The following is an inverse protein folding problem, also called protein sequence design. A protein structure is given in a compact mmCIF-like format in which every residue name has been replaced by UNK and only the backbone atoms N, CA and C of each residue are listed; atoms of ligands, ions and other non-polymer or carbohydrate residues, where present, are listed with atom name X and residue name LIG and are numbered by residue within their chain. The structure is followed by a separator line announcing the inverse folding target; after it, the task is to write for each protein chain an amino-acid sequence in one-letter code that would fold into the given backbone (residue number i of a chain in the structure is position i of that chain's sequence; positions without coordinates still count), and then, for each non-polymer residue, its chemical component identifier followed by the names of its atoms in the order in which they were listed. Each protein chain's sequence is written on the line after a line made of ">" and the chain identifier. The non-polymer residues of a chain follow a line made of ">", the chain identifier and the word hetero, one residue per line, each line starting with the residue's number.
data_IF_975893491639
#
_entry.id   IF_975893491639
#
_cell.length_a   1.000
_cell.length_b   1.000
_cell.length_c   1.000
_cell.angle_alpha   90.00
_cell.angle_beta   90.00
_cell.angle_gamma   90.00
#
_symmetry.space_group_name_H-M   'P 1'
#
loop_
_entity.id
_entity.type
_entity.pdbx_description
1 polymer ?
#
# COMPACT_ATOMS: atom_id res chain seq x y z
N UNK A 1 31.61 10.41 5.67
CA UNK A 1 31.43 9.04 5.38
C UNK A 1 30.72 8.57 7.14
N UNK A 2 29.94 7.69 7.35
CA UNK A 2 29.32 7.14 8.39
C UNK A 2 28.61 6.44 8.50
N UNK A 3 28.95 5.17 9.69
CA UNK A 3 28.54 4.29 10.12
C UNK A 3 27.03 4.22 10.87
N UNK A 4 26.21 3.20 10.66
CA UNK A 4 24.97 3.23 11.84
C UNK A 4 25.05 3.45 13.14
N UNK A 5 25.41 4.26 13.99
CA UNK A 5 25.71 3.95 15.39
C UNK A 5 25.20 2.88 15.93
N UNK A 6 23.52 2.39 16.21
CA UNK A 6 22.87 1.65 17.02
C UNK A 6 23.22 0.51 16.35
N UNK A 7 24.30 0.37 15.44
CA UNK A 7 24.85 -1.10 14.41
C UNK A 7 23.78 -1.80 13.64
N UNK A 8 22.43 -2.41 14.14
CA UNK A 8 21.35 -2.79 13.29
C UNK A 8 20.08 -1.63 13.74
N UNK A 9 19.28 -1.77 12.93
CA UNK A 9 17.98 -1.08 13.16
C UNK A 9 16.51 -2.18 14.27
N UNK A 10 16.65 -3.50 14.09
CA UNK A 10 16.26 -4.12 14.82
C UNK A 10 16.44 -4.22 16.82
N UNK A 11 18.13 -3.45 16.84
CA UNK A 11 18.27 -2.60 18.03
C UNK A 11 17.27 -1.79 18.85
N UNK A 12 17.00 -1.05 17.97
CA UNK A 12 15.74 0.24 17.97
C UNK A 12 14.23 0.18 17.83
N UNK A 13 13.97 -0.97 17.79
CA UNK A 13 12.71 -1.84 17.69
C UNK A 13 12.41 -2.52 18.55
N UNK A 14 13.70 -2.93 19.48
CA UNK A 14 13.68 -4.34 20.52
C UNK A 14 13.72 -3.44 21.76
N UNK A 15 14.67 -2.00 22.00
CA UNK A 15 14.87 -0.92 22.79
C UNK A 15 13.80 -0.27 23.36
N UNK A 16 13.11 0.19 24.10
CA UNK A 16 12.40 1.53 24.28
C UNK A 16 13.47 2.53 24.73
N UNK A 17 14.68 2.58 24.01
CA UNK A 17 15.48 3.14 24.47
C UNK A 17 16.41 3.65 23.25
N UNK A 18 16.41 5.25 23.07
CA UNK A 18 17.48 5.77 22.11
C UNK A 18 18.62 5.69 22.33
N UNK A 19 19.51 5.44 21.05
CA UNK A 19 21.05 5.52 20.97
C UNK A 19 21.40 6.84 21.82
N UNK A 20 21.96 6.89 23.03
CA UNK A 20 22.70 7.65 23.61
C UNK A 20 23.85 8.84 23.21
N UNK A 21 23.96 8.28 21.72
CA UNK A 21 25.36 8.50 21.40
C UNK A 21 24.92 9.10 19.92
N UNK A 22 25.13 10.83 19.77
CA UNK A 22 25.25 11.29 18.28
C UNK A 22 26.68 11.42 17.73
N UNK A 23 26.56 11.38 16.61
CA UNK A 23 28.33 11.94 16.26
C UNK A 23 28.41 12.92 16.12
N UNK A 24 27.74 14.01 15.72
CA UNK A 24 27.97 15.44 16.24
C UNK A 24 27.07 16.31 17.52
N UNK A 25 27.77 16.18 18.66
CA UNK A 25 26.57 16.27 19.52
C UNK A 25 26.79 18.23 19.11
N UNK A 26 27.48 18.78 18.88
CA UNK A 26 27.13 20.25 18.75
C UNK A 26 26.03 20.29 18.00
N UNK A 27 25.95 20.03 16.89
CA UNK A 27 24.85 19.91 15.56
C UNK A 27 23.45 19.84 16.18
N UNK A 28 23.53 18.41 17.38
CA UNK A 28 22.76 17.79 17.67
C UNK A 28 21.60 19.10 19.01
N UNK A 29 22.94 19.88 19.74
CA UNK A 29 22.85 20.88 20.87
C UNK A 29 21.93 21.71 20.11
N UNK A 30 22.43 22.30 18.86
CA UNK A 30 21.89 23.50 18.25
C UNK A 30 20.57 23.16 17.66
N UNK A 31 20.44 22.01 16.84
CA UNK A 31 18.88 21.61 16.48
C UNK A 31 18.14 20.95 17.18
N UNK A 32 18.29 20.47 18.25
CA UNK A 32 17.03 20.35 19.78
C UNK A 32 17.42 22.16 20.10
N UNK A 33 18.33 23.02 20.37
CA UNK A 33 18.20 24.52 20.86
C UNK A 33 17.03 25.07 20.09
N UNK A 34 17.07 24.94 18.42
CA UNK A 34 16.46 25.32 17.45
C UNK A 34 14.57 24.43 17.29
N UNK A 35 14.89 23.52 18.64
CA UNK A 35 13.38 22.72 17.98
C UNK A 35 12.98 22.24 16.49
N UNK A 36 13.97 21.70 16.15
CA UNK A 36 14.04 20.83 15.11
C UNK A 36 13.94 19.08 14.76
N UNK A 37 14.57 18.90 16.18
CA UNK A 37 14.44 17.52 16.23
C UNK A 37 14.01 17.48 18.42
N UNK A 38 13.38 16.49 18.35
CA UNK A 38 12.83 15.89 19.75
C UNK A 38 14.81 14.98 20.45
N UNK A 39 14.45 15.91 22.02
CA UNK A 39 16.00 15.61 22.98
C UNK A 39 16.00 13.97 23.26
N UNK A 40 14.66 12.97 23.14
CA UNK A 40 14.72 11.51 23.00
C UNK A 40 15.42 11.69 21.28
N UNK A 41 15.94 10.37 21.36
CA UNK A 41 16.80 9.67 19.94
C UNK A 41 15.26 8.83 19.47
N UNK A 42 14.21 8.66 19.84
CA UNK A 42 12.98 8.45 19.53
C UNK A 42 12.95 8.07 17.65
N UNK A 43 13.56 9.12 17.03
CA UNK A 43 13.24 9.71 15.57
C UNK A 43 12.75 8.78 14.89
N UNK A 44 13.93 8.05 14.53
CA UNK A 44 13.46 6.64 14.43
C UNK A 44 12.53 5.48 14.49
N UNK A 45 12.56 5.54 15.65
CA UNK A 45 11.05 4.56 16.11
C UNK A 45 10.23 5.34 15.96
N UNK A 46 9.87 6.66 16.46
CA UNK A 46 8.74 7.33 16.05
C UNK A 46 8.05 7.33 14.44
N UNK A 47 9.10 7.23 13.61
CA UNK A 47 9.02 7.08 11.83
C UNK A 47 8.49 5.72 12.12
N UNK A 48 8.70 4.72 12.72
CA UNK A 48 7.98 3.12 11.83
C UNK A 48 6.67 3.03 12.64
N UNK A 49 5.97 3.70 14.09
CA UNK A 49 5.07 3.85 14.65
C UNK A 49 4.34 4.99 13.51
N UNK A 50 5.01 5.59 12.87
CA UNK A 50 3.41 6.19 12.21
C UNK A 50 3.91 6.08 10.71
N UNK A 51 4.61 5.00 10.16
CA UNK A 51 4.43 4.01 8.86
C UNK A 51 3.52 3.14 8.98
N UNK A 52 3.83 2.35 10.64
CA UNK A 52 2.48 1.42 10.70
C UNK A 52 1.14 2.05 11.06
N UNK A 53 0.83 3.22 11.54
CA UNK A 53 -0.20 3.69 12.03
C UNK A 53 -0.74 4.22 10.56
N UNK A 54 -0.43 4.73 9.36
CA UNK A 54 -0.78 4.72 7.93
C UNK A 54 -0.68 3.33 7.32
N UNK A 55 -0.53 2.42 7.83
CA UNK A 55 -0.46 1.08 7.18
C UNK A 55 0.26 1.28 6.01
N UNK A 56 1.66 1.39 6.17
CA UNK A 56 2.46 1.58 5.19
C UNK A 56 3.67 0.82 5.27
N UNK A 57 4.15 0.13 4.57
CA UNK A 57 5.36 -0.55 4.69
C UNK A 57 6.41 0.23 5.61
N UNK A 58 7.44 -0.43 6.63
CA UNK A 58 8.25 0.40 7.63
C UNK A 58 9.43 0.45 6.61
N UNK A 59 9.85 1.59 7.21
CA UNK A 59 11.26 2.46 6.31
C UNK A 59 12.03 1.44 6.65
N UNK A 60 12.79 1.08 4.90
CA UNK A 60 14.16 0.40 4.65
C UNK A 60 15.22 0.97 4.64
N UNK A 61 16.03 0.04 5.67
CA UNK A 61 17.55 0.44 6.00
C UNK A 61 18.55 -0.10 4.94
N UNK A 62 19.12 0.39 4.03
CA UNK A 62 20.62 -0.12 3.67
C UNK A 62 21.94 0.01 4.44
N UNK A 63 22.70 -0.83 5.15
CA UNK A 63 23.70 -0.42 6.20
C UNK A 63 24.75 -0.63 5.66
N UNK A 64 25.38 -0.33 4.83
CA UNK A 64 27.02 -0.71 4.28
C UNK A 64 28.08 -0.32 5.23
N UNK A 65 28.72 -0.67 5.90
CA UNK A 65 29.82 -0.19 6.74
C UNK A 65 31.09 0.02 6.37
N UNK A 66 31.29 -1.24 5.42
CA UNK A 66 32.66 -1.12 4.42
C UNK A 66 32.71 0.09 3.33
N UNK A 67 31.65 0.34 3.01
CA UNK A 67 31.54 1.76 2.48
C UNK A 67 31.18 3.13 3.16
N UNK A 68 30.80 2.79 4.50
CA UNK A 68 30.56 3.89 5.30
C UNK A 68 29.19 4.51 5.09
N UNK A 69 28.34 4.00 4.43
CA UNK A 69 27.01 4.58 3.72
C UNK A 69 25.81 3.94 4.35
N UNK A 70 25.03 4.80 4.86
CA UNK A 70 23.84 4.42 5.23
C UNK A 70 22.67 5.33 4.48
N UNK A 71 21.82 4.12 3.89
CA UNK A 71 20.62 4.56 3.11
C UNK A 71 19.27 4.73 3.97
N UNK A 72 17.67 5.42 3.71
CA UNK A 72 16.57 5.41 4.28
C UNK A 72 16.07 4.93 3.19
N UNK A 73 15.33 4.42 2.89
CA UNK A 73 13.85 4.32 1.90
C UNK A 73 12.58 4.51 2.77
N UNK A 74 11.63 5.91 2.36
CA UNK A 74 10.33 5.72 3.13
C UNK A 74 9.60 5.38 2.09
N UNK A 75 8.37 4.58 2.02
CA UNK A 75 7.56 4.20 1.50
C UNK A 75 6.23 4.87 1.68
N UNK A 76 5.68 5.88 0.46
CA UNK A 76 4.19 6.79 1.33
C UNK A 76 3.49 6.11 0.66
N UNK A 77 3.02 4.65 0.55
CA UNK A 77 1.89 4.15 -0.07
C UNK A 77 1.70 2.81 0.33
N UNK A 78 0.10 1.91 0.40
CA UNK A 78 0.68 0.70 0.90
C UNK A 78 0.91 -0.07 -0.62
N UNK A 79 1.64 -1.09 -0.01
CA UNK A 79 2.31 -2.04 -1.12
C UNK A 79 1.87 -3.30 -1.05
N UNK A 80 1.61 -3.65 0.24
CA UNK A 80 0.65 -5.08 0.41
C UNK A 80 -0.91 -5.06 0.85
N UNK A 81 -2.06 -5.04 0.33
CA UNK A 81 -3.01 -5.03 0.92
C UNK A 81 -3.36 -5.86 2.59
N UNK A 82 -2.41 -7.64 2.30
CA UNK A 82 -3.06 -8.54 2.96
C UNK A 82 -1.53 -8.05 4.51
N UNK A 83 -0.66 -7.13 4.26
CA UNK A 83 -0.35 -6.74 5.37
C UNK A 83 -0.85 -5.59 6.18
N UNK A 84 -1.72 -4.56 5.03
CA UNK A 84 -2.49 -3.66 5.69
C UNK A 84 -3.91 -3.94 6.70
N UNK A 85 -4.38 -5.14 6.11
CA UNK A 85 -6.02 -5.46 6.34
C UNK A 85 -4.55 -6.78 8.09
N UNK A 86 -3.62 -7.52 7.97
CA UNK A 86 -3.37 -7.42 9.30
C UNK A 86 -2.93 -6.36 10.41
N UNK A 87 -2.27 -5.50 9.84
CA UNK A 87 -2.03 -4.26 11.14
C UNK A 87 -3.66 -3.54 11.34
N UNK A 88 -4.44 -3.84 10.80
CA UNK A 88 -5.73 -3.44 10.93
C UNK A 88 -6.25 -4.22 12.31
N UNK A 89 -6.71 -6.15 11.66
CA UNK A 89 -6.65 -6.74 12.52
C UNK A 89 -6.49 -6.78 14.19
N UNK A 90 -4.66 -6.65 13.91
CA UNK A 90 -3.59 -6.89 15.16
C UNK A 90 -3.75 -5.70 15.92
N UNK A 91 -3.76 -4.90 16.46
CA UNK A 91 -3.37 -3.48 16.73
C UNK A 91 -2.62 -3.53 17.68
N UNK A 92 -2.66 -4.35 18.64
CA UNK A 92 -1.83 -5.19 19.63
C UNK A 92 -1.03 -5.37 19.20
N UNK A 93 -0.44 -6.18 18.05
CA UNK A 93 1.42 -6.17 17.92
C UNK A 93 2.03 -5.33 17.85
N UNK A 94 3.06 -6.25 18.86
CA UNK A 94 4.77 -5.26 18.43
C UNK A 94 4.99 -4.75 17.44
N UNK A 95 5.93 -3.36 17.62
CA UNK A 95 6.63 -2.66 16.43
C UNK A 95 7.70 -3.61 16.29
N UNK A 96 8.08 -5.00 16.44
CA UNK A 96 8.95 -6.09 15.79
C UNK A 96 8.31 -7.24 15.35
N UNK A 97 7.16 -7.80 16.02
CA UNK A 97 6.50 -8.33 14.31
C UNK A 97 5.81 -7.73 13.74
N UNK A 98 5.61 -6.38 13.47
CA UNK A 98 5.12 -5.69 12.16
C UNK A 98 6.62 -5.79 11.43
N UNK A 99 7.44 -5.31 11.93
CA UNK A 99 8.96 -5.40 11.31
C UNK A 99 9.09 -6.79 10.67
N UNK A 100 8.57 -7.77 11.31
CA UNK A 100 8.90 -9.14 10.63
C UNK A 100 8.10 -9.13 9.37
N UNK A 101 6.63 -9.13 9.70
CA UNK A 101 5.50 -9.26 8.57
C UNK A 101 5.73 -8.18 7.05
N UNK A 102 6.37 -6.76 7.26
CA UNK A 102 7.29 -5.99 6.61
C UNK A 102 7.96 -6.78 5.87
N UNK A 103 9.03 -7.28 6.54
CA UNK A 103 9.97 -8.04 6.20
C UNK A 103 9.87 -9.35 4.67
N UNK A 104 8.51 -9.93 5.84
CA UNK A 104 7.80 -10.88 4.58
C UNK A 104 7.14 -10.31 3.34
N UNK A 105 6.63 -9.46 3.60
CA UNK A 105 5.61 -8.87 2.51
C UNK A 105 6.58 -8.01 1.67
N UNK A 106 7.76 -7.89 1.85
CA UNK A 106 9.02 -7.02 0.92
C UNK A 106 9.94 -8.27 0.77
N UNK A 107 9.36 -9.62 0.44
CA UNK A 107 10.05 -11.47 0.43
C UNK A 107 11.65 -11.28 0.89
N UNK A 108 11.92 -10.11 1.87
CA UNK A 108 13.29 -10.23 2.44
C UNK A 108 13.48 -11.67 3.54
N UNK A 109 14.78 -11.86 3.45
CA UNK A 109 14.77 -12.84 4.45
C UNK A 109 14.87 -12.82 5.74
N UNK A 110 14.20 -14.11 6.44
CA UNK A 110 13.80 -14.46 7.75
C UNK A 110 14.25 -15.51 8.26
N UNK A 111 14.68 -15.70 9.39
CA UNK A 111 15.20 -16.39 10.31
C UNK A 111 13.86 -17.78 10.67
N UNK A 112 13.83 -19.00 10.68
CA UNK A 112 13.32 -19.96 10.95
C UNK A 112 12.64 -19.96 12.14
N UNK A 113 13.26 -19.42 13.19
CA UNK A 113 12.37 -18.84 14.41
C UNK A 113 12.23 -17.83 14.29
N UNK A 114 11.86 -17.00 13.55
CA UNK A 114 11.05 -15.54 13.38
C UNK A 114 9.97 -16.05 12.34
N UNK A 115 9.73 -17.27 11.66
CA UNK A 115 8.77 -17.50 10.93
C UNK A 115 7.94 -18.37 11.35
N UNK A 116 8.44 -19.48 12.86
CA UNK A 116 7.75 -19.97 13.22
C UNK A 116 6.75 -19.43 14.42
N UNK A 117 7.58 -18.59 15.23
CA UNK A 117 6.86 -17.37 15.77
C UNK A 117 5.55 -17.13 15.18
N UNK A 118 5.69 -16.01 14.18
CA UNK A 118 5.03 -15.76 13.64
C UNK A 118 3.62 -16.55 12.94
N UNK A 119 4.16 -17.92 12.28
CA UNK A 119 3.36 -18.58 12.03
C UNK A 119 2.24 -19.58 13.37
N UNK A 120 3.12 -19.86 14.32
CA UNK A 120 2.11 -20.08 15.23
C UNK A 120 1.26 -19.12 15.88
N UNK A 121 1.14 -17.38 15.55
CA UNK A 121 0.13 -16.85 15.77
C UNK A 121 -0.86 -16.44 14.51
N UNK A 122 -0.31 -17.43 13.69
CA UNK A 122 -1.29 -17.24 12.35
C UNK A 122 -1.51 -15.90 11.66
N UNK A 123 -0.45 -15.39 11.70
CA UNK A 123 -0.11 -13.91 10.89
C UNK A 123 0.88 -14.43 9.21
N UNK A 124 1.28 -15.24 8.91
CA UNK A 124 1.85 -15.73 7.63
C UNK A 124 1.51 -17.44 7.51
N UNK A 125 1.75 -17.47 6.40
CA UNK A 125 0.91 -18.75 5.34
C UNK A 125 2.43 -19.10 4.48
N UNK A 126 1.98 -20.43 3.96
CA UNK A 126 3.23 -20.43 2.93
C UNK A 126 4.37 -21.21 3.67
N UNK A 127 4.92 -21.97 2.64
CA UNK A 127 6.23 -22.46 2.85
C UNK A 127 7.61 -21.65 2.70
N UNK A 128 8.68 -22.48 3.82
CA UNK A 128 9.53 -21.30 3.88
C UNK A 128 10.61 -20.95 2.72
N UNK A 129 10.14 -21.29 1.62
CA UNK A 129 10.80 -20.66 0.39
C UNK A 129 9.47 -20.13 -0.86
N UNK A 130 8.05 -19.45 -0.11
CA UNK A 130 7.32 -18.66 -0.60
C UNK A 130 6.08 -18.31 0.85
N UNK A 131 6.58 -17.93 1.26
CA UNK A 131 5.98 -17.19 2.41
C UNK A 131 5.14 -15.41 2.53
N UNK A 132 4.20 -15.75 2.23
CA UNK A 132 2.78 -15.11 2.49
C UNK A 132 2.75 -14.61 4.04
N UNK A 133 1.96 -13.01 4.03
CA UNK A 133 1.22 -12.40 5.32
C UNK A 133 0.04 -13.09 5.34
N UNK A 134 -0.73 -14.08 6.27
CA UNK A 134 -1.62 -14.53 6.33
C UNK A 134 -3.00 -13.48 6.71
N UNK A 135 -3.84 -12.94 5.41
CA UNK A 135 -4.91 -12.24 5.69
C UNK A 135 -6.32 -13.04 6.09
N UNK A 136 -6.95 -13.38 7.29
CA UNK A 136 -7.92 -13.51 7.30
C UNK A 136 -9.05 -12.43 7.10
N UNK A 137 -10.02 -13.18 6.25
CA UNK A 137 -10.95 -12.42 5.71
C UNK A 137 -12.30 -12.09 6.99
N UNK A 138 -11.67 -11.48 8.23
CA UNK A 138 -12.42 -11.02 9.17
C UNK A 138 -13.50 -9.77 8.73
N UNK A 139 -14.69 -9.86 8.66
CA UNK A 139 -15.58 -9.04 8.45
C UNK A 139 -15.64 -7.51 9.02
N UNK A 140 -14.85 -7.15 9.20
CA UNK A 140 -14.34 -5.69 9.73
C UNK A 140 -14.81 -4.91 9.27
N UNK A 141 -16.23 -4.87 8.49
CA UNK A 141 -16.86 -3.73 7.59
C UNK A 141 -16.94 -2.05 8.01
N UNK A 142 -16.42 -1.72 9.02
CA UNK A 142 -16.91 -0.29 9.64
C UNK A 142 -15.84 0.52 9.21
N UNK A 143 -14.59 0.54 9.09
CA UNK A 143 -13.65 1.61 9.37
C UNK A 143 -13.05 1.26 8.35
N UNK A 144 -12.88 -0.38 7.79
CA UNK A 144 -12.42 -0.34 6.09
C UNK A 144 -13.36 0.70 5.17
N UNK A 145 -14.71 0.91 5.39
CA UNK A 145 -15.29 1.33 4.26
C UNK A 145 -14.80 2.59 3.89
N UNK A 146 -14.63 3.46 4.73
CA UNK A 146 -13.96 5.03 4.56
C UNK A 146 -12.63 5.26 4.24
N UNK A 147 -11.70 4.61 4.76
CA UNK A 147 -10.47 4.09 4.23
C UNK A 147 -10.73 3.80 2.62
N UNK A 148 -10.63 2.92 1.94
CA UNK A 148 -11.06 2.00 0.83
C UNK A 148 -11.44 3.24 0.34
N UNK A 149 -12.59 4.17 0.35
CA UNK A 149 -13.55 5.02 -0.51
C UNK A 149 -12.42 6.10 0.00
N UNK A 150 -11.60 6.65 0.60
CA UNK A 150 -10.98 8.10 0.54
C UNK A 150 -9.73 7.65 -0.05
N UNK A 151 -9.12 6.15 -0.15
CA UNK A 151 -7.82 5.82 -1.16
C UNK A 151 -8.40 5.79 -2.72
N UNK A 152 -9.41 5.96 -2.74
CA UNK A 152 -10.09 4.77 -4.09
C UNK A 152 -9.63 3.22 -4.43
N UNK A 153 -10.35 2.74 -5.16
CA UNK A 153 -10.14 1.26 -5.67
C UNK A 153 -8.87 1.00 -6.75
N UNK A 154 -8.43 0.24 -6.54
CA UNK A 154 -7.73 -0.24 -7.71
C UNK A 154 -8.04 -0.25 -9.11
N UNK A 155 -7.03 0.36 -9.94
CA UNK A 155 -7.74 0.80 -11.25
C UNK A 155 -8.71 -0.52 -11.99
N UNK A 156 -8.14 -1.58 -11.90
CA UNK A 156 -8.63 -3.41 -12.46
C UNK A 156 -9.99 -3.52 -11.92
N UNK A 157 -10.25 -2.74 -10.53
CA UNK A 157 -11.37 -2.38 -9.96
C UNK A 157 -13.04 -1.87 -10.76
N UNK A 158 -12.05 -0.44 -10.99
CA UNK A 158 -12.79 -0.19 -12.13
C UNK A 158 -12.94 -0.18 -13.44
N UNK A 159 -12.38 -0.96 -13.82
CA UNK A 159 -12.15 -1.65 -15.40
C UNK A 159 -13.08 -2.27 -15.53
N UNK A 160 -13.36 -3.35 -14.18
CA UNK A 160 -14.43 -4.39 -14.30
C UNK A 160 -15.66 -3.81 -13.94
N UNK A 161 -15.85 -2.87 -13.48
CA UNK A 161 -17.22 -2.47 -13.28
C UNK A 161 -17.83 -1.67 -14.92
N UNK A 162 -16.70 -1.32 -15.45
CA UNK A 162 -17.18 -0.88 -16.53
C UNK A 162 -17.34 -1.97 -17.44
N UNK A 163 -16.57 -2.95 -17.58
CA UNK A 163 -16.99 -4.51 -18.61
C UNK A 163 -18.55 -5.02 -18.50
N UNK A 164 -18.25 -5.02 -16.88
CA UNK A 164 -19.91 -5.65 -16.07
C UNK A 164 -20.58 -4.96 -16.49
N UNK A 165 -20.83 -3.79 -17.00
CA UNK A 165 -22.25 -2.52 -17.19
C UNK A 165 -21.97 -2.53 -18.87
N UNK A 166 -21.03 -2.82 -19.18
CA UNK A 166 -21.11 -2.87 -20.89
C UNK A 166 -21.50 -4.31 -21.09
N UNK A 167 -21.27 -5.65 -20.04
CA UNK A 167 -21.92 -6.99 -20.51
C UNK A 167 -23.51 -6.73 -20.53
N UNK A 168 -24.15 -5.95 -19.81
CA UNK A 168 -25.05 -6.30 -19.82
C UNK A 168 -26.22 -5.07 -20.62
N UNK A 169 -25.61 -4.37 -21.71
CA UNK A 169 -25.94 -3.38 -22.39
C UNK A 169 -25.35 -2.29 -23.22
N UNK A 170 -25.00 -1.86 -23.99
CA UNK A 170 -23.85 -0.76 -24.49
C UNK A 170 -24.57 0.67 -24.16
N UNK A 171 -23.74 1.45 -23.55
CA UNK A 171 -24.54 2.53 -23.31
C UNK A 171 -23.27 3.76 -23.18
N UNK A 172 -23.59 4.74 -23.14
CA UNK A 172 -23.36 6.26 -23.12
C UNK A 172 -22.24 6.39 -22.24
N UNK A 173 -21.09 7.45 -22.25
CA UNK A 173 -20.32 8.25 -21.22
C UNK A 173 -20.50 8.30 -20.29
N UNK A 174 -21.83 9.32 -19.98
CA UNK A 174 -22.42 9.92 -18.99
C UNK A 174 -23.32 8.99 -18.24
N UNK A 175 -23.52 7.50 -18.95
CA UNK A 175 -24.06 6.55 -17.60
C UNK A 175 -23.42 5.82 -16.71
N UNK A 176 -22.25 5.57 -18.01
CA UNK A 176 -21.05 5.11 -16.71
C UNK A 176 -20.27 6.29 -15.95
N UNK A 177 -20.03 7.30 -16.16
CA UNK A 177 -19.97 7.96 -14.96
C UNK A 177 -20.98 8.26 -14.23
N UNK A 178 -22.30 7.99 -14.14
CA UNK A 178 -23.43 8.00 -12.76
C UNK A 178 -22.91 6.83 -12.50
N UNK A 179 -22.27 5.75 -12.96
CA UNK A 179 -21.91 4.80 -12.19
C UNK A 179 -20.81 4.54 -11.20
N UNK A 180 -19.83 5.03 -12.00
CA UNK A 180 -18.58 5.00 -11.64
C UNK A 180 -18.56 6.29 -10.36
N UNK A 181 -18.87 7.76 -10.73
CA UNK A 181 -19.21 8.57 -9.47
C UNK A 181 -18.90 8.41 -8.29
N UNK A 182 -20.14 7.33 -8.22
CA UNK A 182 -20.81 7.60 -7.21
C UNK A 182 -19.87 6.18 -6.28
N UNK A 183 -18.93 5.46 -7.00
CA UNK A 183 -17.59 4.54 -6.21
C UNK A 183 -15.91 5.50 -6.24
N UNK A 184 -16.47 6.45 -7.03
CA UNK A 184 -14.85 7.39 -7.05
C UNK A 184 -14.32 7.73 -5.45
N UNK A 185 -13.39 7.94 -5.32
CA UNK A 185 -13.06 8.51 -3.88
C UNK A 185 -13.53 9.71 -3.69
N UNK A 186 -14.14 9.74 -2.41
CA UNK A 186 -14.26 11.05 -2.05
C UNK A 186 -13.67 12.30 -1.69
N UNK A 187 -12.26 12.27 -1.68
CA UNK A 187 -11.56 13.51 -1.91
C UNK A 187 -10.94 14.45 -3.29
N UNK A 188 -11.50 13.18 -4.37
CA UNK A 188 -11.86 13.72 -5.46
C UNK A 188 -13.14 15.06 -6.16
N UNK A 189 -12.21 15.62 -6.27
CA UNK A 189 -13.59 16.87 -6.73
C UNK A 189 -14.30 16.48 -8.18
N UNK A 190 -15.38 16.87 -8.20
CA UNK A 190 -16.32 16.67 -9.27
C UNK A 190 -15.05 16.74 -11.04
N UNK A 191 -14.59 16.87 -11.30
CA UNK A 191 -13.58 17.39 -12.42
C UNK A 191 -12.63 16.36 -12.67
N UNK A 192 -12.02 15.97 -11.26
CA UNK A 192 -11.06 14.87 -11.38
C UNK A 192 -11.48 13.79 -11.57
N UNK A 193 -12.55 13.70 -11.18
CA UNK A 193 -13.65 12.51 -11.07
C UNK A 193 -14.12 11.87 -12.28
N UNK A 194 -14.26 13.20 -13.40
CA UNK A 194 -14.88 13.17 -14.81
C UNK A 194 -13.13 13.03 -15.93
N UNK A 195 -12.62 13.38 -15.09
CA UNK A 195 -10.89 13.27 -16.15
C UNK A 195 -10.58 11.73 -15.70
N UNK A 196 -10.65 11.08 -14.67
CA UNK A 196 -10.38 9.68 -14.29
C UNK A 196 -10.95 8.95 -15.13
N UNK A 197 -12.82 8.77 -14.95
CA UNK A 197 -13.35 7.94 -16.30
C UNK A 197 -12.79 8.46 -17.54
N UNK A 198 -12.60 9.35 -17.98
CA UNK A 198 -12.41 9.78 -19.50
C UNK A 198 -10.72 9.15 -20.01
N UNK A 199 -10.12 8.95 -18.61
CA UNK A 199 -8.54 8.40 -18.68
C UNK A 199 -9.03 6.94 -19.02
N UNK A 200 -10.01 6.37 -18.03
CA UNK A 200 -9.94 4.85 -18.03
C UNK A 200 -10.78 4.27 -19.07
N UNK A 201 -11.50 5.17 -19.82
CA UNK A 201 -11.96 4.55 -21.51
C UNK A 201 -11.30 4.75 -22.31
N UNK A 202 -9.73 5.91 -22.34
CA UNK A 202 -9.21 5.99 -23.55
C UNK A 202 -8.24 4.53 -23.47
N UNK A 203 -7.91 4.88 -22.38
CA UNK A 203 -7.13 3.72 -21.91
C UNK A 203 -7.95 2.07 -22.53
N UNK A 204 -8.92 1.29 -22.15
CA UNK A 204 -9.52 0.44 -22.41
C UNK A 204 -9.80 0.19 -24.01
N UNK A 205 -9.78 1.31 -24.41
CA UNK A 205 -10.25 1.76 -25.75
C UNK A 205 -8.57 1.36 -26.76
N UNK A 206 -7.60 1.46 -25.88
CA UNK A 206 -6.24 0.92 -26.69
C UNK A 206 -5.45 -0.02 -26.32
N UNK A 207 -6.48 -0.66 -25.40
CA UNK A 207 -6.22 -2.68 -24.71
C UNK A 207 -7.07 -3.31 -25.53
N UNK A 208 -7.71 -2.40 -26.68
CA UNK A 208 -8.91 -3.23 -27.33
C UNK A 208 -10.11 -4.12 -26.31
N UNK A 209 -10.47 -3.78 -25.58
CA UNK A 209 -11.81 -4.23 -24.47
C UNK A 209 -12.67 -3.47 -24.88
N UNK A 210 -12.86 -2.45 -25.52
CA UNK A 210 -14.29 -1.82 -25.22
C UNK A 210 -13.56 -0.55 -27.13
N UNK A 211 -14.89 -0.36 -27.73
CA UNK A 211 -14.78 0.30 -28.60
C UNK A 211 -16.32 1.67 -28.61
N UNK A 212 -15.59 2.72 -29.36
CA UNK A 212 -16.80 3.42 -29.24
C UNK A 212 -17.19 3.19 -30.65
N UNK A 213 -18.71 3.35 -30.63
CA UNK A 213 -19.64 3.24 -31.54
C UNK A 213 -19.88 4.54 -32.50
N UNK A 214 -19.51 4.97 -33.30
CA UNK A 214 -19.21 6.26 -33.81
C UNK A 214 -17.92 7.16 -33.50
N UNK A 215 -18.07 8.21 -34.16
CA UNK A 215 -16.68 9.23 -33.49
C UNK A 215 -16.46 8.90 -32.00
N UNK A 216 -15.14 9.47 -31.56
CA UNK A 216 -14.96 9.36 -30.37
C UNK A 216 -15.72 10.99 -29.59
N UNK A 217 -16.23 10.85 -28.99
CA UNK A 217 -17.19 12.37 -27.88
C UNK A 217 -17.92 11.82 -26.71
N UNK A 218 -18.48 13.31 -26.71
CA UNK A 218 -19.22 12.91 -25.15
C UNK A 218 -20.28 11.98 -25.13
N UNK A 219 -20.95 12.14 -26.58
CA UNK A 219 -22.24 11.40 -27.24
C UNK A 219 -21.87 9.84 -27.72
N UNK A 220 -20.60 9.69 -27.43
CA UNK A 220 -20.13 8.13 -28.37
C UNK A 220 -21.15 6.84 -27.19
N UNK A 221 -21.40 6.04 -28.07
CA UNK A 221 -21.91 4.92 -27.23
C UNK A 221 -20.62 3.81 -27.40
N UNK A 222 -19.99 3.11 -25.98
CA UNK A 222 -19.21 2.24 -26.01
C UNK A 222 -19.95 0.75 -25.80
N UNK A 223 -19.36 0.41 -26.85
CA UNK A 223 -19.41 -1.54 -26.74
C UNK A 223 -18.18 -1.93 -26.30
N UNK A 224 -18.91 -3.50 -25.57
CA UNK A 224 -17.91 -4.66 -25.60
C UNK A 224 -16.89 -5.58 -26.65
N UNK A 225 -15.86 -5.43 -26.31
CA UNK A 225 -15.27 -6.55 -27.13
C UNK A 225 -15.13 -8.18 -27.15
N UNK A 226 -14.76 -8.98 -27.62
CA UNK A 226 -14.20 -10.20 -27.36
C UNK A 226 -13.50 -10.34 -26.46
N UNK A 227 -12.30 -9.72 -26.46
CA UNK A 227 -11.36 -9.72 -25.69
C UNK A 227 -11.41 -9.32 -23.86
N UNK A 228 -12.72 -8.20 -24.14
CA UNK A 228 -12.94 -8.15 -22.70
C UNK A 228 -14.06 -8.85 -22.39
N UNK A 229 -15.12 -9.36 -23.29
CA UNK A 229 -15.64 -10.64 -22.58
C UNK A 229 -14.82 -11.78 -21.65
N UNK A 230 -13.50 -12.20 -22.32
CA UNK A 230 -13.02 -13.39 -21.95
C UNK A 230 -12.24 -12.63 -20.38
N UNK A 231 -11.79 -11.22 -20.75
CA UNK A 231 -11.35 -11.05 -19.06
C UNK A 231 -12.51 -11.00 -17.95
N UNK A 232 -13.47 -10.65 -18.41
CA UNK A 232 -14.57 -11.11 -17.38
C UNK A 232 -15.04 -12.64 -17.03
N UNK A 233 -14.65 -13.26 -18.08
CA UNK A 233 -15.17 -14.64 -17.62
C UNK A 233 -13.90 -15.09 -16.82
N UNK A 234 -12.80 -14.83 -17.31
CA UNK A 234 -11.82 -15.63 -16.04
C UNK A 234 -12.02 -15.24 -14.56
N UNK A 235 -12.45 -14.27 -14.23
CA UNK A 235 -12.18 -13.45 -13.22
C UNK A 235 -14.28 -14.25 -11.91
N UNK A 236 -14.59 -15.08 -12.89
CA UNK A 236 -15.80 -15.31 -12.38
C UNK A 236 -15.79 -16.94 -11.70
N UNK A 237 -14.52 -17.32 -11.93
CA UNK A 237 -14.08 -19.40 -12.22
C UNK A 237 -12.91 -19.30 -10.61
N UNK A 238 -12.69 -17.80 -10.14
CA UNK A 238 -11.11 -18.13 -9.02
C UNK A 238 -12.24 -17.69 -7.62
#
# INVERSE_FOLDING_TARGET
>A
MGSFLPGKVESLLAQDRSPEQYRNPCLTQAMVALKLIDTVGSGIRRMFVEQRKRLFPLPDYLIEPEQRRVEVRITGRIVDERYAQVLVQHPELSLMDVFLLDKVQKRLPISTAEAKALRARKLIEGRVTNLHVSAQMAKVMGDQAQYILDKGFEKDFYLMWVLKRLRMEPCKRADLERVLLSKLPEILDAEQKRNKVKNLLAEMSRSLLITPDGKRGPTAVWRLLPAGLDKVAKEGQS
#
